data_IF_603990613994
#
_entry.id   IF_603990613994
#
_cell.length_a   1.000
_cell.length_b   1.000
_cell.length_c   1.000
_cell.angle_alpha   90.00
_cell.angle_beta   90.00
_cell.angle_gamma   90.00
#
_symmetry.space_group_name_H-M   'P 1'
#
loop_
_entity.id
_entity.type
_entity.pdbx_description
1 polymer ?
#
# COMPACT_ATOMS: atom_id res chain seq x y z
N UNK A 1 -17.49 22.34 1.99
CA UNK A 1 -18.47 21.54 0.92
C UNK A 1 -19.05 20.78 1.55
N UNK A 2 -20.16 20.27 2.54
CA UNK A 2 -20.65 19.71 3.42
C UNK A 2 -20.61 17.96 3.13
N UNK A 3 -20.33 17.29 3.49
CA UNK A 3 -20.00 15.88 3.37
C UNK A 3 -21.67 15.06 3.30
N UNK A 4 -21.95 14.85 1.97
CA UNK A 4 -23.49 14.07 2.02
C UNK A 4 -22.87 12.57 1.75
N UNK A 5 -23.81 11.67 2.52
CA UNK A 5 -23.89 10.64 2.48
C UNK A 5 -24.15 9.58 0.46
N UNK A 6 -23.35 8.72 -0.06
CA UNK A 6 -24.04 8.12 -1.69
C UNK A 6 -25.17 7.99 -1.68
N UNK A 7 -25.95 7.98 -0.75
CA UNK A 7 -27.41 7.75 -1.41
C UNK A 7 -28.12 9.47 -1.12
N UNK A 8 -27.30 10.17 -0.19
CA UNK A 8 -28.08 12.07 -0.62
C UNK A 8 -27.61 12.32 -1.79
N UNK A 9 -26.32 11.61 -2.32
CA UNK A 9 -25.83 12.23 -3.62
C UNK A 9 -27.01 11.79 -4.26
N UNK A 10 -26.97 10.24 -4.76
CA UNK A 10 -28.17 9.70 -5.81
C UNK A 10 -29.16 10.15 -5.75
N UNK A 11 -30.15 10.94 -4.53
CA UNK A 11 -30.84 11.36 -4.25
C UNK A 11 -31.46 12.86 -4.99
N UNK A 12 -30.01 13.36 -4.75
CA UNK A 12 -29.61 15.14 -5.22
C UNK A 12 -29.72 14.90 -6.67
N UNK A 13 -28.70 14.47 -7.24
CA UNK A 13 -28.82 13.54 -8.46
C UNK A 13 -29.97 13.60 -9.55
N UNK A 14 -31.12 12.60 -9.07
CA UNK A 14 -31.99 12.29 -8.84
C UNK A 14 -32.81 13.20 -9.21
N UNK A 15 -33.18 14.61 -8.39
CA UNK A 15 -33.84 15.36 -8.13
C UNK A 15 -33.41 16.57 -9.30
N UNK A 16 -32.06 16.64 -9.43
CA UNK A 16 -31.26 17.62 -10.29
C UNK A 16 -31.87 17.14 -11.60
N UNK A 17 -31.87 15.72 -12.19
CA UNK A 17 -32.61 15.39 -13.25
C UNK A 17 -34.19 15.79 -13.80
N UNK A 18 -34.98 15.19 -12.50
CA UNK A 18 -35.91 15.82 -12.62
C UNK A 18 -36.41 17.38 -12.98
N UNK A 19 -35.42 18.03 -12.26
CA UNK A 19 -35.79 19.71 -12.61
C UNK A 19 -34.85 19.97 -14.02
N UNK A 20 -34.86 19.22 -14.74
CA UNK A 20 -34.60 18.61 -16.46
C UNK A 20 -33.32 20.01 -16.24
N UNK A 21 -31.99 19.79 -15.16
CA UNK A 21 -31.04 20.61 -15.04
C UNK A 21 -31.03 22.17 -14.66
N UNK A 22 -32.38 22.83 -14.01
CA UNK A 22 -32.26 23.49 -13.04
C UNK A 22 -32.10 23.27 -12.00
N UNK A 23 -31.13 23.87 -11.24
CA UNK A 23 -30.08 23.81 -10.09
C UNK A 23 -31.24 24.25 -9.04
N UNK A 24 -31.52 25.42 -9.09
CA UNK A 24 -32.58 26.54 -8.31
C UNK A 24 -33.46 25.57 -7.87
N UNK A 25 -34.50 25.63 -9.10
CA UNK A 25 -35.73 24.24 -9.01
C UNK A 25 -35.47 23.08 -8.75
N UNK A 26 -34.18 22.35 -8.80
CA UNK A 26 -33.69 20.90 -7.91
C UNK A 26 -33.72 21.04 -6.70
N UNK A 27 -32.75 22.62 -6.10
CA UNK A 27 -33.18 22.73 -4.38
C UNK A 27 -34.29 22.81 -3.73
N UNK A 28 -35.36 23.43 -4.43
CA UNK A 28 -36.64 23.88 -3.46
C UNK A 28 -37.56 22.10 -3.98
N UNK A 29 -37.16 21.74 -4.93
CA UNK A 29 -37.92 20.42 -5.06
C UNK A 29 -37.65 19.36 -3.88
N UNK A 30 -36.45 19.44 -3.41
CA UNK A 30 -35.20 18.58 -2.80
C UNK A 30 -35.83 18.93 -1.06
N UNK A 31 -35.46 20.39 -1.15
CA UNK A 31 -36.77 20.92 0.18
C UNK A 31 -37.98 20.15 0.47
N UNK A 32 -38.85 20.20 -0.25
CA UNK A 32 -39.77 19.61 -0.62
C UNK A 32 -40.24 18.17 -0.72
N UNK A 33 -39.39 17.56 -1.12
CA UNK A 33 -39.39 16.28 -0.95
C UNK A 33 -38.75 15.96 0.64
N UNK A 34 -37.68 16.46 1.15
CA UNK A 34 -36.81 15.63 2.07
C UNK A 34 -36.65 17.00 2.84
N UNK A 35 -38.04 17.52 3.46
CA UNK A 35 -38.07 18.64 4.59
C UNK A 35 -37.00 17.91 6.25
N UNK A 36 -36.91 17.05 6.58
CA UNK A 36 -36.11 16.91 7.35
C UNK A 36 -34.64 16.91 7.36
N UNK A 37 -34.28 16.72 6.33
CA UNK A 37 -32.73 16.41 5.91
C UNK A 37 -32.19 17.61 5.54
N UNK A 38 -30.87 17.84 5.78
CA UNK A 38 -30.08 18.74 5.09
C UNK A 38 -29.89 19.07 3.96
N UNK A 39 -30.71 20.73 3.17
CA UNK A 39 -30.64 20.88 2.14
C UNK A 39 -29.48 21.37 1.35
N UNK A 40 -29.29 21.11 0.20
CA UNK A 40 -27.72 21.16 -0.28
C UNK A 40 -27.91 22.87 -0.94
N UNK A 41 -27.10 23.50 -1.23
CA UNK A 41 -27.10 24.22 -2.20
C UNK A 41 -27.19 24.13 -3.56
N UNK A 42 -28.09 24.75 -4.73
CA UNK A 42 -28.00 24.85 -5.93
C UNK A 42 -26.51 24.39 -6.42
N UNK A 43 -25.54 25.19 -6.22
CA UNK A 43 -24.05 24.63 -6.60
C UNK A 43 -23.74 22.77 -6.50
N UNK A 44 -24.05 22.34 -5.66
CA UNK A 44 -24.20 20.85 -5.08
C UNK A 44 -24.74 20.38 -5.68
N UNK A 45 -26.29 20.53 -6.51
CA UNK A 45 -26.55 19.39 -7.40
C UNK A 45 -25.79 19.63 -9.41
N UNK A 46 -25.42 21.00 -9.17
CA UNK A 46 -24.58 20.86 -10.41
C UNK A 46 -23.32 20.22 -10.10
N UNK A 47 -22.41 19.90 -9.15
CA UNK A 47 -20.74 19.77 -9.10
C UNK A 47 -21.38 18.17 -8.44
N UNK A 48 -22.53 17.54 -8.05
CA UNK A 48 -22.13 16.22 -7.96
C UNK A 48 -22.84 15.68 -9.47
N UNK A 49 -23.67 16.00 -10.36
CA UNK A 49 -23.65 15.95 -11.55
C UNK A 49 -22.49 15.79 -12.38
N UNK A 50 -21.75 16.67 -12.24
CA UNK A 50 -20.69 17.10 -13.01
C UNK A 50 -19.54 15.79 -12.65
N UNK A 51 -19.52 15.33 -11.23
CA UNK A 51 -18.42 14.74 -10.98
C UNK A 51 -18.81 13.25 -11.43
N UNK A 52 -20.27 13.13 -11.28
CA UNK A 52 -20.56 11.80 -11.64
C UNK A 52 -20.03 11.27 -13.29
N UNK A 53 -20.36 12.59 -14.25
CA UNK A 53 -20.63 12.37 -15.43
C UNK A 53 -18.75 12.64 -15.83
N UNK A 54 -17.62 13.08 -15.26
CA UNK A 54 -16.41 13.39 -15.28
C UNK A 54 -15.93 12.12 -14.86
N UNK A 55 -16.12 11.42 -13.53
CA UNK A 55 -15.53 10.93 -12.82
C UNK A 55 -16.16 9.33 -12.44
N UNK A 56 -17.38 9.38 -12.62
CA UNK A 56 -18.06 8.40 -12.39
C UNK A 56 -18.22 7.70 -10.96
N UNK A 57 -17.77 8.70 -10.27
CA UNK A 57 -17.71 8.45 -8.78
C UNK A 57 -18.81 9.96 -7.94
N UNK A 58 -19.42 10.01 -7.17
CA UNK A 58 -19.78 11.09 -6.70
C UNK A 58 -19.10 11.74 -5.54
N UNK A 59 -17.45 10.82 -4.86
CA UNK A 59 -16.38 11.09 -3.80
C UNK A 59 -15.89 12.47 -5.06
N UNK A 60 -15.01 13.09 -4.42
CA UNK A 60 -14.26 13.92 -4.63
C UNK A 60 -12.54 13.21 -5.25
N UNK A 61 -12.19 13.50 -6.10
CA UNK A 61 -10.91 12.88 -6.41
C UNK A 61 -10.12 13.21 -5.16
N UNK A 62 -9.74 12.74 -4.24
CA UNK A 62 -8.75 12.90 -3.21
C UNK A 62 -7.15 12.68 -3.64
N UNK A 63 -7.10 11.84 -4.94
CA UNK A 63 -5.97 11.72 -5.92
C UNK A 63 -4.79 13.16 -5.76
N UNK A 64 -5.37 13.69 -6.63
CA UNK A 64 -4.98 15.04 -6.62
C UNK A 64 -5.41 16.01 -5.87
N UNK A 65 -5.46 16.22 -4.63
CA UNK A 65 -6.26 17.16 -3.49
C UNK A 65 -5.08 16.54 -2.47
N UNK A 66 -3.67 17.19 -2.20
CA UNK A 66 -2.24 16.75 -1.35
C UNK A 66 -1.47 17.62 -2.09
N UNK A 67 -0.38 18.09 -1.06
CA UNK A 67 1.08 18.35 -1.55
C UNK A 67 1.34 17.79 -2.86
N UNK A 68 2.07 18.05 -3.63
CA UNK A 68 2.32 17.24 -4.43
C UNK A 68 3.60 16.68 -4.45
N UNK A 69 3.67 15.34 -4.09
CA UNK A 69 4.82 14.79 -4.20
C UNK A 69 5.82 15.17 -5.29
N UNK A 70 7.10 15.90 -4.87
CA UNK A 70 8.08 16.56 -5.77
C UNK A 70 8.59 15.54 -6.48
N UNK A 71 8.90 16.04 -7.85
CA UNK A 71 9.33 14.92 -8.89
C UNK A 71 10.97 14.77 -8.12
N UNK A 72 11.51 15.73 -7.76
CA UNK A 72 12.77 15.10 -6.61
C UNK A 72 12.57 14.05 -5.89
N UNK A 73 11.22 13.25 -5.92
CA UNK A 73 11.65 11.61 -5.02
C UNK A 73 12.01 10.35 -5.74
N UNK A 74 11.84 10.73 -7.27
CA UNK A 74 12.38 8.92 -7.90
C UNK A 74 13.96 9.38 -8.03
N UNK A 75 14.79 9.99 -7.92
CA UNK A 75 15.91 9.90 -7.80
C UNK A 75 16.91 9.82 -6.40
N UNK A 76 16.07 10.63 -5.74
CA UNK A 76 16.14 10.26 -3.93
C UNK A 76 15.81 8.86 -3.37
N UNK A 77 14.41 8.25 -4.10
CA UNK A 77 14.36 7.45 -3.65
C UNK A 77 15.10 5.52 -4.17
N UNK A 78 15.77 5.91 -5.23
CA UNK A 78 16.62 5.49 -6.41
C UNK A 78 18.30 5.36 -5.24
N UNK A 79 18.46 6.74 -4.81
CA UNK A 79 20.00 6.78 -4.35
C UNK A 79 19.32 5.90 -3.10
N UNK A 80 18.68 5.98 -2.41
CA UNK A 80 18.20 5.28 -1.01
C UNK A 80 18.32 3.92 -1.12
N UNK A 81 17.90 3.44 -1.92
CA UNK A 81 17.36 1.65 -2.52
C UNK A 81 18.82 1.28 -3.05
N UNK A 82 19.96 2.35 -3.59
CA UNK A 82 21.41 1.57 -3.79
C UNK A 82 22.30 1.49 -2.69
N UNK A 83 22.15 2.37 -1.60
CA UNK A 83 22.50 2.67 -0.80
C UNK A 83 22.39 1.37 0.35
N UNK A 84 20.91 0.85 0.76
CA UNK A 84 21.01 -0.52 0.95
C UNK A 84 20.97 -1.82 0.31
N UNK A 85 21.27 -1.82 -0.90
CA UNK A 85 21.77 -2.93 -2.07
C UNK A 85 22.88 -2.84 -1.66
N UNK A 86 24.08 -1.55 -1.49
CA UNK A 86 25.44 -1.82 -1.52
C UNK A 86 26.04 -2.59 0.07
N UNK A 87 25.32 -1.90 0.93
CA UNK A 87 25.23 -2.44 1.85
C UNK A 87 23.61 -2.19 3.18
N UNK A 88 23.20 -4.06 3.22
CA UNK A 88 21.83 -4.00 3.43
C UNK A 88 22.16 -4.31 5.56
N UNK A 89 22.94 -3.99 6.13
CA UNK A 89 23.24 -3.72 7.50
C UNK A 89 23.28 -2.19 7.72
N UNK A 90 23.03 -1.13 6.63
CA UNK A 90 22.93 0.41 6.63
C UNK A 90 22.23 0.59 7.91
N UNK A 91 22.23 1.74 8.82
CA UNK A 91 21.02 1.70 9.40
C UNK A 91 20.71 3.38 8.82
N UNK A 92 18.95 3.06 9.08
CA UNK A 92 18.23 4.10 7.92
C UNK A 92 18.68 5.78 8.76
N UNK A 93 19.29 6.21 10.27
CA UNK A 93 19.84 6.95 10.24
C UNK A 93 21.24 7.55 10.16
N UNK A 94 22.25 6.70 9.35
CA UNK A 94 23.19 6.68 8.59
C UNK A 94 22.70 6.91 6.94
N UNK A 95 21.76 6.81 6.58
CA UNK A 95 21.45 7.01 4.97
C UNK A 95 20.87 8.55 5.17
N UNK A 96 19.65 8.81 6.22
CA UNK A 96 19.74 10.08 7.06
C UNK A 96 20.19 11.15 6.72
N UNK A 97 21.48 10.70 7.60
CA UNK A 97 22.66 12.14 7.30
C UNK A 97 23.15 11.91 6.03
N UNK A 98 23.69 11.03 4.98
CA UNK A 98 24.42 10.88 3.96
C UNK A 98 23.41 12.22 3.29
N UNK A 99 22.02 12.07 3.04
CA UNK A 99 21.22 12.05 2.13
C UNK A 99 20.62 13.51 2.64
N UNK A 100 21.10 14.08 4.12
CA UNK A 100 20.65 15.45 4.44
C UNK A 100 19.25 15.15 4.31
N UNK A 101 18.28 14.17 4.88
CA UNK A 101 16.64 13.83 5.06
C UNK A 101 16.70 13.31 6.24
N UNK A 102 15.25 13.74 6.80
CA UNK A 102 14.35 13.14 7.76
C UNK A 102 14.50 11.47 7.71
N UNK A 103 14.83 10.79 8.56
CA UNK A 103 14.57 9.49 9.24
C UNK A 103 13.51 8.52 8.89
N UNK A 104 12.17 9.71 9.11
CA UNK A 104 11.16 9.17 8.70
C UNK A 104 10.72 9.02 7.47
N UNK A 105 11.44 10.02 6.35
CA UNK A 105 11.72 9.81 4.74
C UNK A 105 12.04 8.56 4.69
N UNK A 106 12.97 8.58 4.81
CA UNK A 106 13.75 7.16 4.70
C UNK A 106 13.10 5.72 4.91
N UNK A 107 12.32 5.69 6.12
CA UNK A 107 11.74 4.62 6.73
C UNK A 107 10.73 4.47 5.74
N UNK A 108 9.96 5.86 5.47
CA UNK A 108 8.73 5.54 4.20
C UNK A 108 8.74 5.29 2.95
N UNK A 109 10.09 5.39 2.31
CA UNK A 109 10.34 4.81 1.17
C UNK A 109 11.08 3.19 1.36
N UNK A 110 11.91 3.43 2.39
CA UNK A 110 12.02 1.55 2.60
C UNK A 110 10.41 0.73 2.62
N UNK A 111 9.69 1.09 3.61
CA UNK A 111 8.23 0.67 3.82
C UNK A 111 7.44 0.59 2.25
N UNK A 112 7.31 1.76 1.64
CA UNK A 112 6.96 1.46 0.10
C UNK A 112 7.46 0.43 -0.86
N UNK A 113 9.07 0.15 -0.61
CA UNK A 113 9.84 -0.88 -1.15
C UNK A 113 10.02 -2.22 -0.64
N UNK A 114 8.76 -2.28 0.35
CA UNK A 114 9.00 -3.74 0.58
C UNK A 114 10.17 -3.72 1.67
N UNK A 115 11.12 -3.18 1.65
CA UNK A 115 12.23 -3.45 2.39
C UNK A 115 12.08 -3.27 4.27
N UNK A 116 12.29 -4.51 4.72
CA UNK A 116 11.98 -4.61 6.28
C UNK A 116 13.59 -5.12 6.78
N UNK A 117 14.04 -4.60 8.08
CA UNK A 117 15.27 -5.06 8.68
C UNK A 117 15.08 -6.55 9.30
N UNK A 118 16.04 -7.21 8.58
CA UNK A 118 16.40 -8.76 8.94
C UNK A 118 16.65 -9.06 10.16
N UNK A 119 16.27 -9.19 11.35
CA UNK A 119 17.50 -9.95 12.77
C UNK A 119 18.19 -11.09 12.18
N UNK A 120 19.04 -10.77 12.04
CA UNK A 120 20.31 -12.18 12.12
C UNK A 120 20.19 -12.74 13.39
N UNK A 121 19.74 -13.94 13.36
CA UNK A 121 19.73 -15.06 14.23
C UNK A 121 21.08 -15.51 14.23
N UNK A 122 22.24 -15.13 15.51
CA UNK A 122 23.05 -16.31 15.44
C UNK A 122 23.22 -17.58 15.77
N UNK A 123 23.56 -18.32 14.58
CA UNK A 123 22.95 -19.98 15.01
C UNK A 123 24.79 -20.57 15.36
N UNK A 124 25.27 -21.84 15.33
CA UNK A 124 26.30 -22.30 15.74
C UNK A 124 27.53 -22.14 14.19
N UNK A 125 28.66 -21.19 14.93
CA UNK A 125 29.79 -21.23 13.65
C UNK A 125 29.80 -21.84 12.78
N UNK A 126 29.42 -21.84 11.59
CA UNK A 126 29.81 -23.02 10.50
C UNK A 126 31.12 -22.23 9.74
N UNK A 127 31.93 -23.52 10.29
CA UNK A 127 33.18 -23.19 9.03
C UNK A 127 33.14 -23.58 8.01
N UNK A 128 34.05 -23.17 7.32
CA UNK A 128 34.18 -23.50 5.49
C UNK A 128 34.62 -24.63 5.11
N UNK A 129 34.75 -25.57 6.25
CA UNK A 129 34.78 -26.64 5.70
C UNK A 129 33.30 -27.50 6.20
N UNK A 130 32.47 -27.02 6.25
CA UNK A 130 31.42 -28.06 6.85
C UNK A 130 30.49 -27.48 5.63
N UNK A 131 30.43 -26.14 4.60
CA UNK A 131 29.57 -26.07 3.82
C UNK A 131 29.90 -27.62 2.49
N UNK A 132 30.47 -27.81 2.26
CA UNK A 132 30.67 -28.98 1.17
C UNK A 132 30.00 -30.23 2.12
N UNK A 133 30.60 -30.52 2.97
CA UNK A 133 29.72 -31.43 4.03
C UNK A 133 28.03 -31.51 4.32
N UNK A 134 27.78 -30.57 4.13
CA UNK A 134 26.60 -30.47 4.45
C UNK A 134 25.62 -30.35 3.15
N UNK A 135 26.38 -29.68 2.12
CA UNK A 135 25.61 -29.70 0.70
C UNK A 135 26.21 -31.42 0.05
N UNK A 136 27.31 -32.13 0.17
CA UNK A 136 26.80 -33.54 0.26
C UNK A 136 26.06 -34.54 0.57
N UNK A 137 25.74 -33.73 2.06
CA UNK A 137 24.75 -34.47 2.56
C UNK A 137 23.30 -34.31 2.55
N UNK A 138 22.96 -33.40 2.04
CA UNK A 138 21.80 -32.49 1.45
C UNK A 138 21.38 -33.50 0.11
N UNK A 139 22.70 -33.64 -0.59
CA UNK A 139 22.14 -34.34 -2.10
C UNK A 139 21.80 -35.57 -2.01
N UNK A 140 23.27 -36.58 -0.85
CA UNK A 140 22.80 -37.69 -0.82
C UNK A 140 21.19 -37.84 -0.26
N UNK A 141 20.89 -37.29 0.49
CA UNK A 141 19.60 -37.35 1.26
C UNK A 141 18.28 -37.42 0.07
N UNK A 142 18.30 -36.03 -0.45
CA UNK A 142 17.41 -36.29 -1.89
C UNK A 142 17.54 -37.30 -2.80
N UNK A 143 18.90 -37.97 -3.25
CA UNK A 143 18.92 -38.96 -4.12
C UNK A 143 18.10 -40.48 -3.56
N UNK A 144 18.11 -40.50 -2.22
CA UNK A 144 17.18 -41.65 -1.34
C UNK A 144 16.01 -41.55 -1.78
N UNK A 145 15.40 -40.03 -1.66
CA UNK A 145 14.27 -39.93 -1.98
C UNK A 145 13.22 -40.13 -3.34
N UNK A 146 14.32 -40.03 -4.23
CA UNK A 146 14.29 -40.43 -5.51
C UNK A 146 14.14 -42.27 -5.79
N UNK A 147 15.28 -42.56 -5.16
CA UNK A 147 15.76 -44.41 -5.00
C UNK A 147 14.54 -45.03 -4.88
N UNK A 148 13.99 -44.31 -3.64
CA UNK A 148 12.82 -45.14 -2.50
C UNK A 148 11.86 -43.97 -2.18
N UNK A 149 10.57 -43.97 -2.95
CA UNK A 149 9.32 -43.45 -2.10
C UNK A 149 8.97 -43.78 -0.89
N UNK A 150 8.98 -42.61 -0.40
CA UNK A 150 8.78 -42.41 0.75
C UNK A 150 10.27 -42.73 2.03
N UNK A 151 11.01 -42.87 1.71
CA UNK A 151 12.28 -42.92 2.20
C UNK A 151 12.21 -42.31 3.31
N UNK A 152 12.04 -40.89 3.48
CA UNK A 152 11.34 -40.05 4.73
C UNK A 152 10.77 -40.74 6.08
N UNK A 153 9.47 -41.69 5.59
CA UNK A 153 8.85 -42.03 6.17
C UNK A 153 9.39 -43.42 7.57
N UNK A 154 10.62 -43.73 6.98
CA UNK A 154 11.65 -44.71 7.75
C UNK A 154 13.08 -43.95 8.56
N UNK A 155 13.10 -42.95 7.96
CA UNK A 155 14.23 -42.04 9.15
C UNK A 155 13.01 -41.77 10.10
N UNK A 156 14.44 -41.89 11.39
CA UNK A 156 13.81 -41.62 12.74
C UNK A 156 15.24 -40.60 13.15
N UNK A 157 15.07 -39.36 13.63
CA UNK A 157 15.67 -38.51 14.04
C UNK A 157 15.73 -38.35 15.70
N UNK A 158 17.13 -38.51 16.35
CA UNK A 158 17.28 -38.58 17.32
C UNK A 158 18.09 -37.55 17.98
N UNK A 159 17.41 -35.76 18.79
CA UNK A 159 18.44 -35.38 19.72
C UNK A 159 19.10 -35.60 21.28
N UNK A 160 19.86 -35.23 21.60
CA UNK A 160 20.64 -35.81 23.25
C UNK A 160 20.37 -34.08 23.24
N UNK A 161 19.76 -33.51 24.46
CA UNK A 161 19.52 -32.37 25.09
C UNK A 161 21.01 -31.93 26.29
#
# INVERSE_FOLDING_TARGET
MENFSNAECADIHFVYGLANGNARLASRLYANRFPRRRHPNYKCFINIHNRLRENGKFGKDMSVAGRPKTVCLVDFEEDILHQVERNPSISTRAIANNMNASKSTIWNVLHQNLLHPFKLQRVQALKAEDYPKRVECARWFLRQELDSPHFLKTVLFTDEA
#
